data_IF_073199289811
#
_entry.id   IF_073199289811
#
_cell.length_a   1.000
_cell.length_b   1.000
_cell.length_c   1.000
_cell.angle_alpha   90.00
_cell.angle_beta   90.00
_cell.angle_gamma   90.00
#
_symmetry.space_group_name_H-M   'P 1'
#
loop_
_entity.id
_entity.type
_entity.pdbx_description
1 polymer ?
#
# COMPACT_ATOMS: atom_id res chain seq x y z
N UNK A 1 -4.65 -14.18 10.90
CA UNK A 1 -4.16 -12.49 10.23
C UNK A 1 -5.79 -12.79 8.67
N UNK A 2 -6.10 -13.76 8.41
CA UNK A 2 -7.03 -14.39 7.73
C UNK A 2 -7.84 -15.79 8.03
N UNK A 3 -8.98 -15.93 8.39
CA UNK A 3 -9.40 -17.13 8.80
C UNK A 3 -9.70 -17.42 7.20
N UNK A 4 -9.66 -18.68 6.87
CA UNK A 4 -10.59 -19.44 5.75
C UNK A 4 -12.07 -19.30 5.88
N UNK A 5 -12.80 -19.20 4.98
CA UNK A 5 -14.03 -19.20 5.19
C UNK A 5 -14.59 -19.76 3.84
N UNK A 6 -15.12 -21.09 3.68
CA UNK A 6 -15.41 -21.49 1.94
C UNK A 6 -16.17 -22.90 1.73
N UNK A 7 -16.79 -23.40 1.49
CA UNK A 7 -17.40 -24.31 1.07
C UNK A 7 -16.20 -25.49 -0.41
N UNK A 8 -15.73 -24.55 -0.95
CA UNK A 8 -14.74 -25.00 -2.16
C UNK A 8 -13.29 -24.62 -1.90
N UNK A 9 -12.32 -25.15 -2.25
CA UNK A 9 -11.18 -25.11 -1.99
C UNK A 9 -10.23 -23.63 -2.85
N UNK A 10 -11.45 -23.08 -3.82
CA UNK A 10 -10.86 -21.35 -3.90
C UNK A 10 -11.14 -20.72 -3.08
N UNK A 11 -12.50 -20.69 -2.16
CA UNK A 11 -13.17 -20.03 -1.66
C UNK A 11 -12.00 -19.99 -0.38
N UNK A 12 -11.26 -20.59 0.36
CA UNK A 12 -10.01 -20.96 1.08
C UNK A 12 -8.87 -20.55 1.03
N UNK A 13 -8.19 -19.80 -0.21
CA UNK A 13 -7.30 -18.90 -0.35
C UNK A 13 -7.21 -17.80 0.31
N UNK A 14 -6.46 -18.18 1.42
CA UNK A 14 -6.12 -16.77 2.05
C UNK A 14 -4.62 -16.74 1.09
N UNK A 15 -4.51 -15.56 0.28
CA UNK A 15 -3.10 -15.16 -0.14
C UNK A 15 -2.19 -13.95 0.33
N UNK A 16 -1.06 -13.96 1.28
CA UNK A 16 -0.42 -12.57 1.18
C UNK A 16 0.03 -12.22 -0.14
N UNK A 17 -0.77 -11.11 -0.05
CA UNK A 17 -0.22 -10.07 -1.36
C UNK A 17 0.70 -9.19 -0.94
N UNK A 18 1.82 -8.95 -1.71
CA UNK A 18 2.60 -7.72 -1.95
C UNK A 18 3.33 -7.57 -0.97
N UNK A 19 4.36 -6.45 -0.90
CA UNK A 19 5.07 -5.78 0.12
C UNK A 19 4.48 -6.18 1.51
N UNK A 20 5.30 -6.19 2.65
CA UNK A 20 4.92 -5.74 3.86
C UNK A 20 6.08 -4.97 4.95
N UNK A 21 4.98 -4.30 5.26
CA UNK A 21 5.76 -3.65 6.08
C UNK A 21 6.13 -4.08 7.84
N UNK A 22 7.81 -4.31 7.80
CA UNK A 22 8.25 -4.37 9.03
C UNK A 22 8.97 -3.34 9.83
N UNK A 23 8.63 -2.60 11.33
CA UNK A 23 9.53 -2.50 12.49
C UNK A 23 9.46 -3.51 13.06
N UNK A 24 10.90 -3.05 13.32
CA UNK A 24 11.87 -4.60 14.29
C UNK A 24 10.98 -5.82 14.41
N UNK A 25 10.14 -6.29 15.65
CA UNK A 25 9.29 -7.58 15.20
C UNK A 25 8.11 -7.46 15.10
N UNK A 26 7.79 -6.27 15.13
CA UNK A 26 6.33 -5.97 14.11
C UNK A 26 6.52 -6.13 12.85
N UNK A 27 5.50 -7.58 11.82
CA UNK A 27 5.21 -7.13 10.77
C UNK A 27 3.72 -7.04 10.63
N UNK A 28 3.34 -6.12 9.30
CA UNK A 28 2.04 -6.07 9.43
C UNK A 28 2.31 -6.13 7.87
N UNK A 29 0.89 -7.07 7.32
CA UNK A 29 0.88 -7.74 5.99
C UNK A 29 -0.16 -7.76 5.80
N UNK A 30 -0.84 -7.87 4.43
CA UNK A 30 -2.26 -7.81 4.05
C UNK A 30 -2.68 -9.01 3.35
N UNK A 31 -3.95 -9.70 3.67
CA UNK A 31 -4.29 -11.03 2.76
C UNK A 31 -5.53 -10.01 2.05
N UNK A 32 -5.34 -10.78 0.99
CA UNK A 32 -6.33 -10.41 -0.90
C UNK A 32 -7.59 -10.49 0.07
N UNK A 33 -8.08 -9.27 -0.46
CA UNK A 33 -9.67 -8.42 -0.25
C UNK A 33 -10.19 -8.93 0.71
N UNK A 34 -9.10 -9.44 1.79
CA UNK A 34 -10.00 -10.05 3.16
C UNK A 34 -9.77 -8.82 4.21
N UNK A 35 -8.27 -8.44 4.56
CA UNK A 35 -7.83 -8.39 6.14
C UNK A 35 -6.33 -7.59 6.04
N UNK A 36 -6.26 -6.53 6.86
CA UNK A 36 -4.73 -6.31 7.69
C UNK A 36 -4.67 -6.57 8.55
N UNK A 37 -3.17 -6.97 9.01
CA UNK A 37 -3.05 -7.38 10.47
C UNK A 37 -1.78 -7.06 10.75
N UNK A 38 -1.14 -6.66 11.78
CA UNK A 38 0.18 -6.77 12.37
C UNK A 38 0.15 -8.06 13.14
N UNK A 39 1.74 -9.12 13.23
CA UNK A 39 1.44 -9.95 14.11
C UNK A 39 3.21 -9.23 14.80
N UNK A 40 3.57 -10.02 15.75
CA UNK A 40 4.77 -9.97 16.47
C UNK A 40 5.81 -11.41 16.22
N UNK A 41 6.57 -10.84 15.14
CA UNK A 41 7.36 -12.28 14.82
C UNK A 41 7.94 -13.06 15.60
N UNK A 42 8.58 -12.35 16.86
CA UNK A 42 9.44 -13.31 17.85
C UNK A 42 8.65 -14.06 18.85
N UNK A 43 7.31 -13.13 19.45
CA UNK A 43 5.86 -14.55 20.08
C UNK A 43 5.34 -15.15 19.19
N UNK A 44 5.21 -14.85 17.59
CA UNK A 44 4.49 -15.51 16.92
C UNK A 44 2.87 -15.13 17.07
N UNK A 45 2.53 -14.47 17.34
CA UNK A 45 1.12 -14.06 17.69
C UNK A 45 0.66 -12.54 16.94
N UNK A 46 -0.46 -12.76 16.78
CA UNK A 46 -1.24 -11.63 16.01
C UNK A 46 -1.01 -10.63 16.80
N UNK A 47 -1.41 -9.16 16.85
CA UNK A 47 -1.46 -7.73 17.28
C UNK A 47 -3.03 -7.21 17.24
N UNK A 48 -3.07 -7.55 16.26
CA UNK A 48 -4.61 -6.90 15.40
C UNK A 48 -4.79 -7.11 14.18
N UNK A 49 -6.18 -7.38 13.62
CA UNK A 49 -6.40 -7.73 12.22
C UNK A 49 -8.06 -5.95 12.18
N UNK A 50 -7.92 -5.73 11.03
CA UNK A 50 -8.97 -5.19 10.63
C UNK A 50 -9.51 -5.74 9.32
N UNK A 51 -10.53 -5.58 8.85
CA UNK A 51 -10.84 -5.56 7.49
C UNK A 51 -10.77 -4.85 6.67
N UNK A 52 -10.25 -4.93 5.32
CA UNK A 52 -9.88 -4.44 4.09
C UNK A 52 -10.10 -5.25 3.01
N UNK A 53 -10.66 -4.40 1.63
CA UNK A 53 -10.55 -5.03 0.10
C UNK A 53 -9.50 -4.40 -0.33
N UNK A 54 -8.44 -4.66 -0.69
CA UNK A 54 -7.44 -4.25 -1.45
C UNK A 54 -6.80 -5.71 -1.83
N UNK A 55 -6.04 -5.49 -2.93
CA UNK A 55 -4.58 -6.43 -3.45
C UNK A 55 -3.53 -6.16 -3.29
N UNK A 56 -3.19 -5.10 -3.52
CA UNK A 56 -1.91 -4.36 -3.02
C UNK A 56 -1.02 -4.68 -1.89
N UNK A 57 -0.02 -5.26 -1.59
CA UNK A 57 0.79 -5.08 -0.12
C UNK A 57 0.46 -3.67 0.47
N UNK A 58 0.94 -3.57 1.72
CA UNK A 58 1.09 -2.70 2.89
C UNK A 58 2.14 -1.97 2.31
N UNK A 59 2.53 -0.59 3.34
CA UNK A 59 3.66 0.36 3.69
C UNK A 59 3.15 0.80 4.82
N UNK A 60 4.56 1.17 5.75
CA UNK A 60 4.33 1.79 6.93
C UNK A 60 5.75 2.10 7.79
N UNK A 61 5.46 3.33 8.88
CA UNK A 61 6.28 3.58 9.96
C UNK A 61 6.10 2.74 10.66
N UNK A 62 6.78 3.02 12.11
CA UNK A 62 6.23 2.84 13.65
C UNK A 62 5.07 3.46 14.01
N UNK A 63 4.46 4.22 13.20
CA UNK A 63 3.06 4.88 13.77
C UNK A 63 1.98 4.41 12.59
N UNK A 64 2.31 4.85 11.71
CA UNK A 64 1.39 4.57 10.54
C UNK A 64 1.43 3.50 9.73
N UNK A 65 0.29 2.57 8.83
CA UNK A 65 0.10 1.87 8.03
C UNK A 65 -0.60 2.77 6.93
N UNK A 66 -0.02 2.15 5.48
CA UNK A 66 -0.77 2.77 4.49
C UNK A 66 -0.91 1.68 2.94
N UNK A 67 -2.38 2.08 2.70
CA UNK A 67 -2.31 0.40 1.38
C UNK A 67 -3.68 1.08 1.02
N UNK A 68 -3.93 0.57 -0.52
CA UNK A 68 -4.92 0.72 -1.77
C UNK A 68 -5.95 -0.29 -1.65
N UNK A 69 -7.08 0.37 -1.25
CA UNK A 69 -8.11 -0.13 -1.55
C UNK A 69 -8.63 -0.89 -3.06
N UNK A 70 -9.54 -2.17 -3.93
CA UNK A 70 -9.49 -2.62 -5.03
C UNK A 70 -10.51 -1.29 -5.73
N UNK A 71 -11.16 -0.52 -5.07
CA UNK A 71 -11.64 0.90 -5.64
C UNK A 71 -11.06 1.73 -5.96
N UNK A 72 -9.78 1.72 -5.33
CA UNK A 72 -8.86 3.26 -5.70
C UNK A 72 -8.91 3.81 -4.21
N UNK A 73 -9.69 3.52 -3.00
CA UNK A 73 -9.50 4.35 -1.84
C UNK A 73 -8.08 4.10 -1.06
N UNK A 74 -7.82 5.06 -0.37
CA UNK A 74 -6.38 5.01 0.15
C UNK A 74 -6.70 4.97 1.42
N UNK A 75 -6.19 4.49 2.43
CA UNK A 75 -6.07 4.05 4.12
C UNK A 75 -5.17 4.41 4.81
N UNK A 76 -4.95 4.76 5.67
CA UNK A 76 -4.25 4.90 6.87
C UNK A 76 -4.64 4.36 7.78
N UNK A 77 -3.87 3.36 8.83
CA UNK A 77 -4.55 2.91 10.26
C UNK A 77 -2.85 3.16 10.99
N UNK A 78 -3.30 3.23 12.35
CA UNK A 78 -2.33 2.78 13.03
C UNK A 78 -1.52 1.94 13.35
N UNK A 79 -0.65 1.60 13.36
CA UNK A 79 0.42 0.48 13.46
C UNK A 79 -0.02 -0.10 14.77
N UNK A 80 -0.31 0.58 16.16
CA UNK A 80 -0.48 0.09 17.47
C UNK A 80 -1.69 -1.02 17.35
N UNK A 81 -2.55 -0.48 16.46
CA UNK A 81 -4.27 -0.87 16.94
C UNK A 81 -4.94 -1.19 15.66
N UNK A 82 -4.46 -0.69 14.67
CA UNK A 82 -5.07 -0.98 13.23
C UNK A 82 -6.28 0.13 13.11
N UNK A 83 -6.67 1.12 14.28
CA UNK A 83 -7.47 2.37 14.20
C UNK A 83 -7.14 2.75 12.88
N UNK A 84 -8.37 3.39 11.72
CA UNK A 84 -8.08 4.02 10.93
C UNK A 84 -7.92 5.57 10.99
N UNK A 85 -6.49 6.18 10.96
CA UNK A 85 -6.65 7.35 11.01
C UNK A 85 -7.26 8.13 9.82
N UNK A 86 -7.02 7.95 8.49
CA UNK A 86 -7.74 8.95 7.45
C UNK A 86 -7.77 7.71 6.35
N UNK A 87 -8.63 8.21 5.31
CA UNK A 87 -9.52 7.68 3.76
C UNK A 87 -9.27 8.45 3.11
N UNK A 88 -8.91 8.87 1.57
CA UNK A 88 -8.77 9.60 0.72
C UNK A 88 -9.05 8.62 -0.48
N UNK A 89 -10.23 8.85 -1.17
CA UNK A 89 -10.92 8.85 -2.10
C UNK A 89 -10.89 9.26 -3.24
N UNK A 90 -9.66 10.10 -3.67
CA UNK A 90 -9.65 10.72 -4.82
C UNK A 90 -8.87 10.28 -5.68
N UNK A 91 -8.10 8.88 -5.92
CA UNK A 91 -7.48 8.37 -6.55
C UNK A 91 -8.88 7.15 -7.27
N UNK A 92 -10.04 6.97 -6.54
CA UNK A 92 -10.89 5.84 -6.80
C UNK A 92 -10.95 5.75 -8.58
N UNK A 93 -10.78 4.32 -8.93
CA UNK A 93 -11.08 3.87 -10.12
C UNK A 93 -9.59 3.97 -10.89
N UNK A 94 -8.32 4.21 -10.28
CA UNK A 94 -7.18 4.74 -11.70
C UNK A 94 -6.63 3.31 -11.44
N UNK A 95 -6.52 2.11 -10.25
CA UNK A 95 -6.22 0.91 -10.27
C UNK A 95 -4.86 1.53 -10.05
N UNK A 96 -4.59 0.92 -8.90
CA UNK A 96 -3.49 1.79 -7.89
C UNK A 96 -2.46 0.90 -7.75
N UNK A 97 -0.79 0.96 -7.60
CA UNK A 97 -0.35 -0.07 -7.01
C UNK A 97 -0.39 0.06 -5.39
N UNK A 98 0.94 -0.95 -5.08
CA UNK A 98 1.07 -0.50 -3.49
C UNK A 98 2.14 0.70 -3.25
N UNK A 99 1.70 0.87 -1.95
CA UNK A 99 2.08 2.18 -1.60
C UNK A 99 3.90 1.95 -1.34
N UNK A 100 4.32 3.38 -1.30
CA UNK A 100 6.20 3.63 -0.69
C UNK A 100 5.85 5.45 -0.09
N UNK A 101 6.38 5.05 1.12
CA UNK A 101 7.12 6.11 1.70
C UNK A 101 8.09 6.63 1.20
N UNK A 102 7.79 8.06 1.32
CA UNK A 102 9.09 9.21 1.09
C UNK A 102 8.91 10.25 1.97
N UNK A 103 9.66 10.82 2.60
CA UNK A 103 9.31 11.86 3.35
C UNK A 103 8.44 11.94 3.93
N UNK A 104 7.65 13.23 3.84
CA UNK A 104 6.20 13.12 4.08
C UNK A 104 4.89 12.95 3.30
N UNK A 105 5.46 11.94 2.56
CA UNK A 105 4.63 11.39 0.90
C UNK A 105 4.28 9.80 1.78
N UNK A 106 3.08 9.46 1.15
CA UNK A 106 2.93 8.38 0.43
C UNK A 106 3.00 8.07 -0.97
N UNK A 107 4.08 7.52 -1.65
CA UNK A 107 3.61 7.61 -3.56
C UNK A 107 3.17 6.33 -3.66
N UNK A 108 2.57 6.34 -4.90
CA UNK A 108 1.67 5.76 -5.29
C UNK A 108 1.38 5.51 -7.14
N UNK A 109 1.64 4.43 -7.50
CA UNK A 109 1.43 4.61 -8.99
C UNK A 109 -0.05 4.44 -9.23
N UNK A 110 -0.73 4.67 -10.51
CA UNK A 110 -2.01 3.93 -10.85
C UNK A 110 -1.79 3.89 -12.70
N UNK A 111 -2.86 3.27 -13.27
CA UNK A 111 -2.84 2.82 -14.34
C UNK A 111 -3.40 3.52 -15.71
N UNK A 112 -2.93 4.54 -15.11
CA UNK A 112 -2.67 5.96 -16.53
C UNK A 112 -0.97 6.51 -16.36
N UNK A 113 -0.38 6.15 -15.76
CA UNK A 113 1.10 6.71 -16.05
C UNK A 113 1.12 7.68 -15.32
N UNK A 114 0.68 8.00 -14.13
CA UNK A 114 0.90 8.86 -12.68
C UNK A 114 1.27 8.32 -11.96
N UNK A 115 2.22 8.76 -10.89
CA UNK A 115 2.66 8.66 -9.93
C UNK A 115 1.89 10.07 -8.94
N UNK A 116 1.28 9.32 -7.60
CA UNK A 116 0.85 10.56 -6.68
C UNK A 116 1.27 10.18 -5.34
N UNK A 117 1.49 11.80 -4.95
CA UNK A 117 2.07 11.66 -3.72
C UNK A 117 1.13 12.43 -2.87
N UNK A 118 1.22 11.64 -1.82
CA UNK A 118 -0.38 11.64 -0.91
C UNK A 118 0.66 12.26 0.49
N UNK A 119 -0.07 13.30 1.10
CA UNK A 119 0.36 13.57 2.37
C UNK A 119 -0.03 12.41 3.41
N UNK A 120 1.04 11.74 4.46
CA UNK A 120 1.08 10.57 5.54
C UNK A 120 0.04 11.42 6.45
N UNK A 121 -0.21 12.50 6.92
CA UNK A 121 -0.87 13.30 7.36
C UNK A 121 -2.56 13.14 8.01
N UNK A 122 -2.58 13.24 6.20
CA UNK A 122 -4.39 13.35 5.86
C UNK A 122 -5.06 12.88 4.87
N UNK A 123 -3.84 12.14 4.28
CA UNK A 123 -4.00 12.24 2.59
C UNK A 123 -4.47 12.96 1.65
N UNK A 124 -4.12 14.37 1.77
CA UNK A 124 -4.64 15.18 0.51
C UNK A 124 -3.33 15.02 -0.33
N UNK A 125 -3.80 15.40 -1.72
CA UNK A 125 -3.04 15.28 -2.48
C UNK A 125 -1.65 16.25 -2.74
N UNK A 126 -0.59 16.08 -2.10
CA UNK A 126 0.89 16.88 -2.41
C UNK A 126 1.51 17.09 -3.80
N UNK A 127 1.37 16.31 -4.71
CA UNK A 127 1.93 16.37 -5.51
C UNK A 127 1.50 15.40 -6.74
N UNK A 128 1.22 15.73 -8.13
CA UNK A 128 1.49 14.63 -9.15
C UNK A 128 2.21 14.29 -10.19
N UNK A 129 2.85 13.62 -10.64
CA UNK A 129 4.19 13.19 -11.47
C UNK A 129 3.79 12.84 -12.52
N UNK A 130 3.75 13.08 -14.17
CA UNK A 130 3.53 12.13 -14.90
C UNK A 130 4.86 11.27 -15.96
N UNK A 131 4.66 10.01 -16.20
CA UNK A 131 5.40 9.80 -17.21
C UNK A 131 4.83 9.11 -18.40
N UNK A 132 5.36 8.24 -19.55
CA UNK A 132 4.96 7.87 -20.39
C UNK A 132 2.87 7.56 -21.12
N UNK A 133 2.28 7.75 -19.49
CA UNK A 133 1.18 7.41 -19.73
C UNK A 133 0.68 5.94 -19.36
N UNK A 134 1.60 5.19 -19.98
CA UNK A 134 1.32 3.68 -19.67
C UNK A 134 1.08 3.40 -18.34
N UNK A 135 0.57 1.99 -17.73
CA UNK A 135 0.21 1.90 -16.56
C UNK A 135 1.93 1.50 -15.60
N UNK A 136 1.92 2.23 -14.09
CA UNK A 136 2.53 1.97 -13.49
C UNK A 136 3.03 0.23 -13.19
N UNK A 137 3.64 -0.26 -13.47
CA UNK A 137 3.85 -1.56 -13.62
C UNK A 137 3.73 -2.25 -11.59
N UNK A 138 4.35 -1.74 -10.71
CA UNK A 138 4.72 -1.80 -9.67
C UNK A 138 4.78 -0.90 -8.74
N UNK A 139 5.04 -1.05 -7.75
CA UNK A 139 4.76 0.13 -6.77
C UNK A 139 5.98 0.76 -6.72
N UNK A 140 6.49 2.40 -6.63
CA UNK A 140 7.57 2.98 -7.05
C UNK A 140 8.64 2.69 -6.26
N UNK A 141 9.81 2.65 -6.11
CA UNK A 141 10.61 2.70 -5.42
C UNK A 141 11.92 3.51 -4.83
N UNK A 142 12.07 3.60 -3.66
CA UNK A 142 13.45 5.11 -3.79
C UNK A 142 14.72 4.62 -3.56
N UNK A 143 15.93 5.14 -4.40
CA UNK A 143 16.85 5.05 -4.38
C UNK A 143 17.41 5.79 -4.33
N UNK A 144 18.00 6.17 -2.83
CA UNK A 144 18.85 7.25 -2.54
C UNK A 144 17.65 8.36 -2.15
N UNK A 145 17.83 9.55 -3.15
CA UNK A 145 16.74 10.91 -3.16
C UNK A 145 16.21 10.63 -4.20
N UNK A 146 16.17 9.65 -5.41
CA UNK A 146 15.51 9.86 -6.45
C UNK A 146 14.28 8.77 -6.69
N UNK A 147 13.05 9.27 -6.70
CA UNK A 147 11.99 7.82 -6.90
C UNK A 147 12.57 7.27 -7.90
N UNK A 148 12.00 6.25 -7.68
CA UNK A 148 12.15 5.16 -9.79
C UNK A 148 10.86 4.96 -9.47
N UNK A 149 10.12 4.64 -10.78
CA UNK A 149 8.99 4.22 -11.61
C UNK A 149 9.27 3.65 -12.94
N UNK A 150 8.95 2.43 -12.62
CA UNK A 150 8.44 1.64 -14.19
C UNK A 150 7.54 1.40 -14.77
N UNK A 151 7.15 1.97 -15.94
CA UNK A 151 5.86 1.91 -16.95
C UNK A 151 5.71 0.23 -17.87
N UNK A 152 4.56 0.06 -18.05
CA UNK A 152 4.44 -1.51 -18.80
C UNK A 152 5.02 -1.48 -20.31
N UNK A 153 5.33 -0.08 -20.66
CA UNK A 153 6.10 0.18 -21.82
C UNK A 153 7.18 -0.18 -21.57
N UNK A 154 7.76 -0.11 -20.46
CA UNK A 154 9.49 -0.50 -20.43
C UNK A 154 10.14 0.94 -19.76
N UNK A 155 9.50 2.01 -19.68
CA UNK A 155 9.89 3.10 -19.58
C UNK A 155 10.07 3.34 -17.84
N UNK A 156 11.40 3.62 -17.42
CA UNK A 156 11.68 3.74 -16.61
C UNK A 156 12.22 5.36 -16.25
N UNK A 157 11.46 5.90 -14.97
CA UNK A 157 11.31 7.31 -14.49
C UNK A 157 12.19 7.68 -13.14
N UNK A 158 13.29 8.33 -13.46
CA UNK A 158 14.30 8.86 -11.87
C UNK A 158 13.08 10.51 -11.66
N UNK A 159 12.36 10.67 -10.64
CA UNK A 159 12.08 11.80 -10.15
C UNK A 159 12.86 12.41 -8.67
N UNK A 160 13.06 13.42 -8.70
CA UNK A 160 14.11 13.93 -6.71
C UNK A 160 12.59 14.79 -6.40
N UNK A 161 11.61 14.24 -5.74
CA UNK A 161 10.59 14.87 -4.67
C UNK A 161 11.17 15.90 -4.31
N UNK A 162 10.82 16.93 -3.91
CA UNK A 162 11.12 18.07 -2.77
C UNK A 162 10.58 17.98 -1.78
#
# INVERSE_FOLDING_TARGET
>A
IATPRGINDIERLVDLVGSVSRVGDSVCVRAFQSSIGCVNTTRGNVLWTRPANGVQGIQGDDRLLFGTEADGTVLAWKRSDGERVWSSERLRYRGLTAPLLAGRSVVIGDATGFIHLLSREDGSLLNRLSTDGSPISAAPVLAGNTLVAVTRNGGIYGFQPE
#
